data_IF_312414188049
#
_entry.id   IF_312414188049
#
_cell.length_a   1.000
_cell.length_b   1.000
_cell.length_c   1.000
_cell.angle_alpha   90.00
_cell.angle_beta   90.00
_cell.angle_gamma   90.00
#
_symmetry.space_group_name_H-M   'P 1'
#
loop_
_entity.id
_entity.type
_entity.pdbx_description
1 polymer ?
#
# COMPACT_ATOMS: atom_id res chain seq x y z
N UNK A 1 -38.31 -13.35 -1.34
CA UNK A 1 -37.98 -11.95 -1.88
C UNK A 1 -35.76 -12.41 -0.77
N UNK A 2 -35.12 -12.35 -1.97
CA UNK A 2 -33.65 -12.20 -1.88
C UNK A 2 -33.42 -10.48 -1.86
N UNK A 3 -33.10 -10.25 -0.09
CA UNK A 3 -32.11 -8.98 -0.01
C UNK A 3 -30.72 -9.06 0.40
N UNK A 4 -30.46 -8.90 -0.88
CA UNK A 4 -28.74 -8.42 -1.10
C UNK A 4 -28.62 -7.06 0.19
N UNK A 5 -27.82 -7.51 1.15
CA UNK A 5 -27.51 -6.38 2.37
C UNK A 5 -25.84 -6.16 1.65
N UNK A 6 -25.65 -5.03 1.05
CA UNK A 6 -24.12 -4.68 1.02
C UNK A 6 -23.59 -4.48 1.85
N UNK A 7 -22.83 -4.97 2.96
CA UNK A 7 -21.89 -4.93 3.77
C UNK A 7 -20.37 -4.47 3.57
N UNK A 8 -20.22 -3.42 3.04
CA UNK A 8 -19.17 -2.66 2.95
C UNK A 8 -18.16 -3.08 1.93
N UNK A 9 -17.72 -1.64 1.59
CA UNK A 9 -16.58 -1.60 0.38
C UNK A 9 -14.92 -1.99 1.26
N UNK A 10 -13.88 -2.94 0.72
CA UNK A 10 -12.59 -3.11 1.75
C UNK A 10 -12.22 -2.54 -0.07
N UNK A 11 -10.71 -2.23 0.57
CA UNK A 11 -9.89 -1.76 -0.16
C UNK A 11 -8.68 -3.03 0.17
N UNK A 12 -8.07 -3.26 -0.88
CA UNK A 12 -6.45 -3.53 -0.90
C UNK A 12 -5.58 -2.85 -1.65
N UNK A 13 -4.58 -2.14 -0.85
CA UNK A 13 -3.78 -1.81 -1.41
C UNK A 13 -2.26 -2.68 -1.25
N UNK A 14 -1.44 -2.86 -2.40
CA UNK A 14 -0.30 -3.65 -2.84
C UNK A 14 0.57 -2.70 -3.08
N UNK A 15 1.62 -2.68 -2.78
CA UNK A 15 2.76 -1.42 -3.04
C UNK A 15 3.80 -2.23 -4.11
N UNK A 16 4.09 -1.96 -5.51
CA UNK A 16 5.37 -2.39 -5.91
C UNK A 16 6.30 -1.07 -6.12
N UNK A 17 7.37 -1.52 -5.64
CA UNK A 17 8.57 -1.18 -6.04
C UNK A 17 9.09 -1.25 -7.41
N UNK A 18 10.02 0.47 -7.67
CA UNK A 18 10.92 0.60 -8.76
C UNK A 18 11.72 1.25 -8.67
N UNK A 19 12.89 0.80 -9.64
CA UNK A 19 14.18 1.61 -9.76
C UNK A 19 14.07 2.78 -9.87
N UNK A 20 14.80 3.94 -9.74
CA UNK A 20 14.89 4.99 -10.30
C UNK A 20 15.02 5.00 -11.72
N UNK A 21 14.16 5.82 -12.45
CA UNK A 21 13.54 5.94 -13.98
C UNK A 21 13.05 4.70 -14.42
N UNK A 22 12.64 3.55 -13.13
CA UNK A 22 11.93 2.50 -13.77
C UNK A 22 10.48 2.60 -13.74
N UNK A 23 10.06 1.93 -15.21
CA UNK A 23 8.39 1.61 -14.70
C UNK A 23 8.05 0.13 -15.35
N UNK A 24 8.64 -0.98 -16.02
CA UNK A 24 8.40 -2.50 -15.85
C UNK A 24 8.20 -2.51 -14.67
N UNK A 25 7.73 -3.89 -14.65
CA UNK A 25 7.35 -5.04 -13.52
C UNK A 25 8.85 -5.62 -13.67
N UNK A 26 9.46 -5.36 -12.70
CA UNK A 26 10.22 -6.23 -12.13
C UNK A 26 10.52 -7.18 -10.72
N UNK A 27 9.73 -8.14 -11.07
CA UNK A 27 9.36 -9.22 -10.12
C UNK A 27 10.30 -9.91 -9.16
N UNK A 28 11.64 -9.17 -9.12
CA UNK A 28 13.18 -9.48 -8.46
C UNK A 28 12.97 -8.42 -7.21
N UNK A 29 12.56 -7.27 -7.84
CA UNK A 29 13.06 -6.05 -7.31
C UNK A 29 12.21 -5.52 -6.02
N UNK A 30 12.79 -5.33 -4.90
CA UNK A 30 12.36 -4.79 -4.21
C UNK A 30 11.41 -5.52 -3.33
N UNK A 31 10.81 -5.39 -2.30
CA UNK A 31 9.24 -5.68 -2.38
C UNK A 31 8.37 -6.30 -3.85
N UNK A 32 8.34 -6.59 -4.39
CA UNK A 32 7.75 -6.71 -5.53
C UNK A 32 7.22 -8.06 -5.56
N UNK A 33 8.48 -9.22 -5.11
CA UNK A 33 7.65 -10.69 -5.35
C UNK A 33 6.83 -11.22 -4.01
N UNK A 34 6.90 -10.11 -2.80
CA UNK A 34 6.16 -10.85 -1.82
C UNK A 34 4.78 -9.89 -1.99
N UNK A 35 4.62 -8.89 -2.84
CA UNK A 35 3.64 -8.15 -3.06
C UNK A 35 2.53 -8.82 -4.04
N UNK A 36 3.61 -9.19 -5.21
CA UNK A 36 3.44 -10.23 -6.77
C UNK A 36 2.66 -11.29 -6.06
N UNK A 37 2.95 -11.94 -5.52
CA UNK A 37 2.49 -13.12 -4.77
C UNK A 37 1.24 -13.06 -3.94
N UNK A 38 1.02 -11.70 -2.68
CA UNK A 38 -0.11 -11.74 -1.69
C UNK A 38 -1.39 -11.01 -3.06
N UNK A 39 -0.96 -10.14 -4.04
CA UNK A 39 -1.81 -9.90 -4.93
C UNK A 39 -2.54 -11.41 -5.61
N UNK A 40 -1.60 -12.19 -5.95
CA UNK A 40 -2.25 -13.29 -7.10
C UNK A 40 -2.78 -14.03 -6.11
N UNK A 41 -2.84 -14.60 -4.63
CA UNK A 41 -3.50 -15.10 -3.77
C UNK A 41 -5.10 -14.40 -3.50
N UNK A 42 -4.66 -13.11 -3.60
CA UNK A 42 -6.50 -12.26 -3.57
C UNK A 42 -7.44 -12.53 -4.75
N UNK A 43 -6.33 -12.34 -5.76
CA UNK A 43 -7.33 -12.99 -7.10
C UNK A 43 -7.88 -13.95 -7.07
N UNK A 44 -6.56 -14.95 -7.17
CA UNK A 44 -7.60 -16.37 -6.59
C UNK A 44 -8.17 -16.88 -6.01
N UNK A 45 -8.34 -16.06 -4.78
CA UNK A 45 -9.11 -16.29 -3.37
C UNK A 45 -10.34 -15.75 -3.45
N UNK A 46 -9.81 -14.47 -3.12
CA UNK A 46 -11.20 -13.59 -3.00
C UNK A 46 -11.89 -13.16 -4.01
N UNK A 47 -11.46 -12.61 -5.53
CA UNK A 47 -11.87 -12.31 -7.00
C UNK A 47 -13.13 -13.77 -7.42
N UNK A 48 -12.45 -15.08 -7.12
CA UNK A 48 -12.72 -15.78 -7.47
C UNK A 48 -14.31 -15.99 -6.73
N UNK A 49 -14.23 -15.77 -5.49
CA UNK A 49 -15.38 -15.56 -4.62
C UNK A 49 -17.09 -15.32 -5.58
N UNK A 50 -17.96 -15.98 -5.19
CA UNK A 50 -19.55 -15.41 -6.03
C UNK A 50 -19.69 -14.74 -5.47
N UNK A 51 -19.79 -14.50 -4.14
CA UNK A 51 -19.99 -13.31 -3.11
C UNK A 51 -19.54 -12.02 -3.33
N UNK A 52 -18.31 -12.30 -4.00
CA UNK A 52 -17.72 -10.99 -4.03
C UNK A 52 -18.17 -10.07 -5.58
N UNK A 53 -18.70 -8.84 -4.96
CA UNK A 53 -18.47 -8.15 -6.56
C UNK A 53 -17.75 -6.90 -6.59
N UNK A 54 -16.62 -7.10 -7.73
CA UNK A 54 -15.73 -5.90 -7.59
C UNK A 54 -16.05 -4.92 -8.42
N UNK A 55 -16.49 -3.83 -8.07
CA UNK A 55 -16.57 -2.48 -8.34
C UNK A 55 -16.23 -1.56 -9.13
N UNK A 56 -14.87 -1.76 -8.63
CA UNK A 56 -13.58 -0.85 -9.81
C UNK A 56 -12.22 -1.83 -8.74
N UNK A 57 -11.25 -1.81 -9.90
CA UNK A 57 -9.93 -1.80 -9.61
C UNK A 57 -9.07 -0.65 -10.23
N UNK A 58 -8.48 0.25 -9.28
CA UNK A 58 -7.68 1.64 -10.03
C UNK A 58 -6.08 1.21 -9.67
N UNK A 59 -5.37 1.42 -10.44
CA UNK A 59 -3.78 1.10 -10.27
C UNK A 59 -3.66 2.67 -10.70
N UNK A 60 -2.37 2.92 -9.77
CA UNK A 60 -2.65 4.18 -9.31
C UNK A 60 -0.80 4.58 -8.89
N UNK A 61 -0.04 4.56 -10.12
CA UNK A 61 1.37 4.76 -10.02
C UNK A 61 1.83 6.11 -10.10
N UNK A 62 2.93 6.26 -8.81
CA UNK A 62 3.83 7.15 -8.57
C UNK A 62 5.37 7.88 -9.12
N UNK A 63 5.71 8.60 -8.60
CA UNK A 63 7.02 8.89 -8.86
C UNK A 63 7.38 9.73 -7.01
N UNK A 64 8.93 9.92 -7.32
CA UNK A 64 9.74 10.52 -6.60
C UNK A 64 9.67 12.39 -6.55
N UNK A 65 10.10 12.84 -6.08
CA UNK A 65 9.83 14.65 -6.45
C UNK A 65 11.21 15.01 -6.87
N UNK A 66 12.22 13.91 -7.13
CA UNK A 66 13.32 14.65 -7.59
C UNK A 66 13.09 14.83 -9.41
N UNK A 67 13.69 15.46 -10.25
CA UNK A 67 13.62 15.82 -11.73
C UNK A 67 12.43 17.07 -11.91
N UNK A 68 12.15 16.70 -13.36
CA UNK A 68 11.11 17.95 -13.75
C UNK A 68 9.44 17.20 -13.49
N UNK A 69 9.15 17.69 -12.92
CA UNK A 69 7.40 17.27 -12.91
C UNK A 69 6.52 17.11 -14.07
N UNK A 70 6.94 17.46 -15.22
CA UNK A 70 6.55 16.47 -16.92
C UNK A 70 7.17 15.27 -16.80
N UNK A 71 8.51 15.24 -16.70
CA UNK A 71 8.95 13.89 -16.26
C UNK A 71 8.33 12.68 -15.39
N UNK A 72 8.00 13.08 -14.03
CA UNK A 72 7.60 12.60 -13.71
C UNK A 72 6.13 12.12 -13.50
N UNK A 73 5.32 12.98 -14.20
CA UNK A 73 3.94 12.98 -14.57
C UNK A 73 3.68 11.46 -15.83
N UNK A 74 4.38 11.75 -16.75
CA UNK A 74 5.11 10.75 -17.56
C UNK A 74 5.61 9.09 -17.08
N UNK A 75 5.90 9.44 -16.13
CA UNK A 75 7.37 8.11 -15.70
C UNK A 75 5.87 7.51 -15.10
N UNK A 76 5.40 8.40 -14.01
CA UNK A 76 4.06 7.63 -12.91
C UNK A 76 2.86 7.12 -13.67
N UNK A 77 2.33 7.76 -14.98
CA UNK A 77 1.48 6.82 -16.10
C UNK A 77 1.68 5.86 -16.98
N UNK A 78 3.36 5.95 -16.95
CA UNK A 78 4.05 4.78 -17.37
C UNK A 78 4.12 3.67 -16.77
N UNK A 79 4.06 3.34 -15.40
CA UNK A 79 4.05 3.14 -14.18
C UNK A 79 2.40 2.27 -14.02
N UNK A 80 1.77 3.02 -13.74
CA UNK A 80 0.63 3.09 -13.79
C UNK A 80 -0.05 2.06 -15.49
N UNK A 81 0.31 2.05 -16.40
CA UNK A 81 0.05 0.98 -17.29
C UNK A 81 0.60 0.33 -17.54
N UNK A 82 1.91 0.05 -17.12
CA UNK A 82 3.29 -1.11 -17.57
C UNK A 82 2.75 -2.05 -16.60
N UNK A 83 1.87 -1.72 -15.08
CA UNK A 83 1.11 -3.13 -13.94
C UNK A 83 0.04 -3.12 -14.60
N UNK A 84 -0.66 -2.12 -15.26
CA UNK A 84 -2.29 -3.23 -15.46
C UNK A 84 -1.53 -3.90 -17.09
N UNK A 85 -0.74 -3.69 -17.92
CA UNK A 85 -0.25 -4.41 -18.84
C UNK A 85 -0.14 -6.24 -18.38
N UNK A 86 0.68 -5.82 -17.01
CA UNK A 86 1.66 -7.16 -16.56
C UNK A 86 0.13 -8.02 -15.84
N UNK A 87 -0.85 -7.19 -15.04
CA UNK A 87 -2.03 -7.82 -14.81
C UNK A 87 -2.78 -8.37 -15.90
N UNK A 88 -3.10 -7.62 -16.84
CA UNK A 88 -3.79 -8.34 -17.89
C UNK A 88 -3.42 -9.87 -18.32
N UNK A 89 -1.67 -9.51 -18.61
CA UNK A 89 -0.91 -11.00 -19.55
C UNK A 89 -1.28 -12.11 -18.44
N UNK A 90 -1.36 -11.71 -16.86
CA UNK A 90 -0.99 -12.85 -16.27
C UNK A 90 -2.28 -13.13 -15.62
N UNK A 91 -3.33 -12.42 -15.59
CA UNK A 91 -4.73 -12.94 -14.99
C UNK A 91 -6.06 -12.26 -15.68
N UNK A 92 -5.48 -11.70 -16.82
CA UNK A 92 -6.68 -11.28 -17.98
C UNK A 92 -7.64 -10.08 -17.04
N UNK A 93 -6.87 -9.75 -16.47
CA UNK A 93 -7.76 -8.84 -15.23
C UNK A 93 -9.04 -7.56 -15.62
N UNK A 94 -8.48 -7.18 -16.80
CA UNK A 94 -9.13 -5.85 -17.31
C UNK A 94 -10.79 -6.75 -18.41
N UNK A 95 -10.22 -8.07 -18.63
CA UNK A 95 -11.50 -9.06 -19.00
C UNK A 95 -12.46 -9.20 -17.99
N UNK A 96 -12.71 -8.89 -17.07
CA UNK A 96 -12.96 -9.69 -15.82
C UNK A 96 -13.64 -8.75 -14.42
N UNK A 97 -13.05 -7.03 -14.91
CA UNK A 97 -13.36 -6.32 -14.16
C UNK A 97 -13.15 -5.06 -14.63
N UNK A 98 -13.95 -3.82 -14.62
CA UNK A 98 -13.53 -2.31 -14.48
C UNK A 98 -12.20 -2.55 -14.02
N UNK A 99 -10.98 -1.91 -14.99
CA UNK A 99 -9.75 -1.42 -14.33
C UNK A 99 -9.29 0.20 -15.06
N UNK A 100 -9.05 1.02 -14.19
CA UNK A 100 -8.83 2.09 -14.40
C UNK A 100 -7.56 2.34 -14.08
N UNK A 101 -6.89 3.29 -14.73
CA UNK A 101 -5.20 3.69 -14.41
C UNK A 101 -5.35 4.93 -14.12
N UNK A 102 -4.66 5.63 -12.59
CA UNK A 102 -4.64 7.18 -11.99
C UNK A 102 -3.11 7.01 -12.27
N UNK A 103 -2.27 8.45 -11.63
CA UNK A 103 -1.13 9.27 -11.47
C UNK A 103 -1.20 9.85 -10.65
N UNK A 104 0.05 10.27 -9.95
CA UNK A 104 0.92 10.76 -8.89
C UNK A 104 2.44 11.48 -9.49
N UNK A 105 2.44 12.71 -10.55
CA UNK A 105 3.74 12.70 -10.81
C UNK A 105 4.95 12.95 -9.62
N UNK A 106 4.49 13.57 -8.75
CA UNK A 106 5.43 13.81 -7.54
C UNK A 106 4.27 13.47 -6.19
N UNK A 107 4.99 12.59 -5.02
CA UNK A 107 4.26 11.81 -4.15
C UNK A 107 4.46 12.85 -3.02
N UNK A 108 4.16 14.43 -2.75
CA UNK A 108 5.07 14.72 -1.55
C UNK A 108 4.23 14.54 -0.69
N UNK A 109 2.51 14.41 -0.61
CA UNK A 109 1.43 13.19 0.71
C UNK A 109 2.41 12.59 1.20
N UNK A 110 3.26 11.57 0.14
CA UNK A 110 3.91 10.36 1.17
C UNK A 110 5.06 10.92 1.66
N UNK A 111 6.12 11.65 0.65
CA UNK A 111 6.89 12.02 1.31
C UNK A 111 7.09 12.77 2.63
N UNK A 112 5.93 13.54 2.88
CA UNK A 112 5.77 14.35 4.30
C UNK A 112 5.27 13.46 5.44
N UNK A 113 4.68 12.40 4.72
CA UNK A 113 4.44 11.58 5.70
C UNK A 113 5.34 10.63 6.42
N UNK A 114 6.44 9.88 5.40
CA UNK A 114 7.10 9.40 5.51
C UNK A 114 8.68 10.77 6.37
N UNK A 115 8.74 11.64 6.15
CA UNK A 115 9.33 12.63 6.80
C UNK A 115 9.11 13.07 8.17
N UNK A 116 7.82 13.07 8.29
CA UNK A 116 7.16 13.16 9.59
C UNK A 116 7.59 12.19 10.51
N UNK A 117 7.23 10.86 9.59
CA UNK A 117 7.59 9.80 10.87
C UNK A 117 8.70 9.08 10.72
N UNK A 118 10.02 9.89 10.23
CA UNK A 118 11.34 9.49 10.05
C UNK A 118 12.50 10.40 11.40
N UNK A 119 12.12 9.87 12.45
CA UNK A 119 13.22 9.95 13.54
C UNK A 119 14.74 10.54 13.15
N UNK A 120 14.95 10.09 12.23
CA UNK A 120 16.66 9.93 11.68
C UNK A 120 17.07 11.18 10.54
N UNK A 121 15.78 11.34 10.09
CA UNK A 121 15.85 12.47 8.93
C UNK A 121 16.30 13.88 9.56
N UNK A 122 17.62 14.51 9.23
CA UNK A 122 18.30 15.76 9.58
C UNK A 122 17.33 16.71 9.19
N UNK A 123 17.22 17.69 10.16
CA UNK A 123 16.49 19.27 10.07
C UNK A 123 14.88 18.71 9.60
N UNK A 124 14.29 17.80 10.42
CA UNK A 124 13.03 17.23 10.32
C UNK A 124 12.10 18.28 9.83
N UNK A 125 12.11 18.98 11.37
CA UNK A 125 11.46 20.16 10.97
C UNK A 125 10.89 21.53 10.10
N UNK A 126 12.44 21.97 9.84
CA UNK A 126 12.75 22.61 8.37
C UNK A 126 12.27 22.10 7.43
N UNK A 127 12.68 20.86 7.05
CA UNK A 127 12.05 19.82 5.71
C UNK A 127 10.52 19.89 5.53
N UNK A 128 9.51 19.59 6.93
CA UNK A 128 8.25 19.78 6.94
C UNK A 128 7.84 20.79 6.58
N UNK A 129 8.50 22.16 7.38
CA UNK A 129 8.14 23.75 7.35
C UNK A 129 8.21 23.94 5.50
N UNK A 130 9.05 23.85 4.78
CA UNK A 130 9.35 23.86 3.25
C UNK A 130 8.35 23.07 2.73
N UNK A 131 7.71 21.56 2.91
CA UNK A 131 7.15 20.95 2.59
C UNK A 131 5.53 21.88 2.59
N UNK A 132 5.24 22.24 3.66
CA UNK A 132 3.79 22.60 4.25
C UNK A 132 3.70 24.15 3.44
N UNK A 133 4.93 24.91 3.17
CA UNK A 133 4.69 26.66 3.27
C UNK A 133 4.72 27.21 2.07
N UNK A 134 5.41 25.60 1.40
CA UNK A 134 6.14 26.14 -0.15
C UNK A 134 5.22 25.44 -1.20
N UNK A 135 4.77 26.20 -2.39
CA UNK A 135 4.13 24.99 -3.28
C UNK A 135 5.26 24.66 -4.64
N UNK A 136 4.67 23.70 -5.25
CA UNK A 136 5.60 22.69 -5.70
C UNK A 136 5.81 23.74 -7.28
N UNK A 137 5.35 24.46 -7.73
CA UNK A 137 5.98 25.27 -8.67
C UNK A 137 6.39 26.62 -7.85
N UNK A 138 6.76 26.62 -6.29
CA UNK A 138 7.30 27.49 -6.11
C UNK A 138 8.75 27.56 -5.66
N UNK A 139 9.34 26.35 -6.20
CA UNK A 139 10.54 25.78 -5.96
C UNK A 139 10.91 25.25 -4.65
N UNK A 140 9.81 24.39 -4.07
CA UNK A 140 9.92 23.32 -2.85
C UNK A 140 10.63 22.69 -3.10
N UNK A 141 11.28 21.63 -3.72
CA UNK A 141 12.26 21.15 -4.28
C UNK A 141 13.98 21.75 -4.06
N UNK A 142 14.15 22.99 -4.93
CA UNK A 142 14.92 23.90 -4.54
C UNK A 142 15.50 24.12 -3.80
N UNK A 143 14.24 24.66 -2.43
CA UNK A 143 14.44 24.73 -0.83
C UNK A 143 15.11 24.29 -0.71
N UNK A 144 14.65 22.85 -0.26
CA UNK A 144 15.18 21.35 0.05
C UNK A 144 16.09 20.54 -0.57
N UNK A 145 16.88 20.99 -1.74
CA UNK A 145 18.71 20.77 -2.07
C UNK A 145 19.03 21.69 -1.44
N UNK A 146 18.68 23.55 -0.75
CA UNK A 146 19.57 24.56 -0.56
C UNK A 146 20.01 24.15 1.40
N UNK A 147 18.82 23.32 1.70
CA UNK A 147 18.73 23.05 3.13
C UNK A 147 19.86 22.72 3.56
N UNK A 148 20.56 23.49 4.51
CA UNK A 148 21.85 23.04 5.36
C UNK A 148 22.90 22.39 4.22
N UNK A 149 23.14 22.96 3.20
CA UNK A 149 24.01 22.41 1.84
C UNK A 149 23.93 21.40 1.30
N UNK A 150 22.09 20.55 1.26
CA UNK A 150 21.61 19.73 1.07
C UNK A 150 21.68 17.90 1.97
N UNK A 151 21.97 17.95 3.05
CA UNK A 151 22.33 17.00 3.90
C UNK A 151 20.78 17.13 4.34
N UNK A 152 19.51 17.31 4.43
CA UNK A 152 18.58 16.38 4.60
C UNK A 152 18.06 16.07 2.74
N UNK A 153 18.25 17.03 2.00
CA UNK A 153 17.79 16.44 0.77
C UNK A 153 18.48 15.06 0.02
N UNK A 154 20.09 14.99 0.65
CA UNK A 154 20.36 13.65 0.12
C UNK A 154 20.20 12.67 0.87
N UNK A 155 19.83 12.64 2.57
CA UNK A 155 19.20 11.69 2.83
C UNK A 155 18.05 11.08 2.48
N UNK A 156 16.72 12.76 2.33
CA UNK A 156 15.82 11.66 1.71
C UNK A 156 15.85 10.99 0.50
N UNK A 157 16.61 11.40 -0.51
CA UNK A 157 17.18 10.88 -1.40
C UNK A 157 17.41 9.61 -1.55
N UNK A 158 18.09 8.82 -0.38
CA UNK A 158 18.41 7.58 -0.45
C UNK A 158 17.42 6.92 0.32
N UNK A 159 16.80 7.37 1.27
CA UNK A 159 16.22 6.13 2.25
C UNK A 159 14.71 6.92 2.03
N UNK A 160 14.05 7.73 1.81
CA UNK A 160 12.88 8.40 1.66
C UNK A 160 12.11 7.65 0.37
N UNK A 161 13.12 8.59 -1.15
CA UNK A 161 12.20 8.75 -2.65
C UNK A 161 12.24 6.94 -2.70
N UNK A 162 12.84 6.51 -2.35
CA UNK A 162 12.39 4.56 -3.29
C UNK A 162 11.41 4.50 -2.80
N UNK A 163 10.72 5.18 -1.68
CA UNK A 163 9.64 4.71 -1.26
C UNK A 163 8.27 4.85 -1.46
N UNK A 164 8.68 6.09 -2.68
CA UNK A 164 7.57 7.19 -3.39
C UNK A 164 7.53 6.18 -4.76
N UNK A 165 8.92 5.45 -5.31
CA UNK A 165 8.62 5.12 -6.77
C UNK A 165 7.91 3.69 -6.53
N UNK A 166 6.41 4.08 -6.80
CA UNK A 166 5.68 2.78 -6.43
C UNK A 166 4.55 2.90 -7.36
N UNK A 167 3.69 1.97 -7.43
CA UNK A 167 2.62 1.58 -7.91
C UNK A 167 1.38 1.00 -6.97
N UNK A 168 0.32 1.46 -6.67
CA UNK A 168 -1.20 0.94 -5.99
C UNK A 168 -1.66 0.24 -6.72
N UNK A 169 -2.12 -0.73 -6.07
CA UNK A 169 -3.72 -1.03 -6.32
C UNK A 169 -4.75 -1.18 -5.61
N UNK A 170 -6.00 -0.52 -5.94
CA UNK A 170 -7.10 0.01 -5.02
C UNK A 170 -8.00 -0.82 -5.18
N UNK A 171 -8.37 -2.30 -4.78
CA UNK A 171 -9.73 -2.60 -5.21
C UNK A 171 -10.85 -2.84 -4.35
N UNK A 172 -12.18 -1.94 -5.13
CA UNK A 172 -13.06 -1.95 -4.77
C UNK A 172 -14.34 -3.00 -4.54
N UNK A 173 -14.41 -3.38 -3.57
CA UNK A 173 -15.65 -4.51 -3.66
C UNK A 173 -16.52 -4.31 -2.84
N UNK A 174 -17.95 -5.09 -3.09
CA UNK A 174 -18.69 -5.61 -2.30
C UNK A 174 -19.04 -6.94 -1.93
N UNK A 175 -19.40 -6.82 -0.73
CA UNK A 175 -19.45 -8.21 -0.19
C UNK A 175 -20.98 -8.45 -0.49
N UNK A 176 -21.29 -9.63 -1.24
CA UNK A 176 -22.94 -9.86 -1.67
C UNK A 176 -23.01 -10.77 0.10
N UNK A 177 -23.40 -10.49 0.50
CA UNK A 177 -24.29 -11.84 1.34
C UNK A 177 -25.60 -11.87 0.87
N UNK A 178 -25.47 -13.23 0.31
CA UNK A 178 -26.92 -13.77 0.06
C UNK A 178 -27.43 -14.34 1.13
N UNK A 179 -28.50 -13.46 1.92
CA UNK A 179 -29.37 -13.71 2.66
C UNK A 179 -30.45 -14.84 2.22
N UNK A 180 -30.49 -15.51 1.77
CA UNK A 180 -31.82 -16.48 0.97
C UNK A 180 -32.55 -16.35 2.72
N UNK A 181 -33.47 -14.83 2.61
CA UNK A 181 -34.25 -15.70 3.35
C UNK A 181 -35.28 -16.46 2.75
N UNK A 182 -35.30 -17.48 3.01
CA UNK A 182 -36.19 -18.92 2.45
C UNK A 182 -37.04 -18.30 3.84
N UNK A 183 -38.48 -17.65 2.89
CA UNK A 183 -39.62 -17.83 4.00
C UNK A 183 -40.12 -19.30 4.84
N UNK A 184 -40.11 -18.90 6.08
CA UNK A 184 -41.02 -19.62 7.03
C UNK A 184 -40.02 -21.42 7.33
N UNK A 185 -39.16 -21.12 7.43
CA UNK A 185 -38.34 -21.96 8.32
C UNK A 185 -37.65 -20.80 9.74
N UNK A 186 -38.49 -20.72 10.61
CA UNK A 186 -37.87 -20.49 11.78
C UNK A 186 -36.34 -21.72 12.36
N UNK A 187 -35.61 -20.94 12.38
CA UNK A 187 -34.27 -21.95 12.42
C UNK A 187 -34.06 -22.28 13.67
N UNK A 188 -34.11 -23.04 14.11
CA UNK A 188 -34.14 -24.08 15.56
C UNK A 188 -33.22 -23.61 16.48
N UNK A 189 -33.53 -23.22 17.50
CA UNK A 189 -32.38 -22.72 19.09
C UNK A 189 -30.93 -23.38 18.25
N UNK A 190 -30.96 -24.46 17.85
CA UNK A 190 -29.46 -25.18 17.65
C UNK A 190 -28.92 -24.71 16.37
N UNK A 191 -29.44 -24.46 15.52
CA UNK A 191 -29.24 -24.03 14.28
C UNK A 191 -28.62 -21.87 14.05
N UNK A 192 -29.08 -21.57 14.91
CA UNK A 192 -29.07 -20.71 15.29
C UNK A 192 -27.94 -20.12 16.17
N UNK A 193 -27.69 -21.43 17.19
CA UNK A 193 -25.85 -21.16 18.08
C UNK A 193 -24.88 -21.66 17.47
N UNK A 194 -25.33 -22.37 16.33
CA UNK A 194 -24.03 -23.09 15.28
C UNK A 194 -23.63 -21.85 14.76
N UNK A 195 -24.80 -21.26 14.09
CA UNK A 195 -24.33 -20.14 13.17
C UNK A 195 -23.22 -18.80 14.48
N UNK A 196 -24.15 -18.37 15.25
CA UNK A 196 -23.42 -18.01 16.50
C UNK A 196 -21.73 -18.31 16.73
N UNK A 197 -21.89 -19.43 16.70
CA UNK A 197 -20.71 -20.35 17.22
C UNK A 197 -19.28 -19.99 16.27
N UNK A 198 -20.09 -20.39 15.10
CA UNK A 198 -19.09 -20.42 13.65
C UNK A 198 -18.64 -18.97 13.62
N UNK A 199 -19.46 -17.78 13.81
CA UNK A 199 -19.04 -15.87 13.72
C UNK A 199 -18.44 -16.08 15.16
N UNK A 200 -18.21 -16.20 15.67
CA UNK A 200 -17.74 -16.06 17.31
C UNK A 200 -16.23 -16.95 16.67
N UNK A 201 -16.25 -17.61 16.30
CA UNK A 201 -14.98 -19.15 15.62
C UNK A 201 -14.16 -17.69 15.14
N UNK A 202 -14.91 -17.45 14.12
CA UNK A 202 -14.35 -16.22 12.51
C UNK A 202 -13.76 -15.57 13.44
N UNK A 203 -14.40 -14.66 14.19
CA UNK A 203 -14.06 -13.35 14.69
C UNK A 203 -12.61 -13.77 16.12
N UNK A 204 -12.86 -14.34 16.80
CA UNK A 204 -11.77 -14.94 17.11
C UNK A 204 -10.55 -15.32 16.50
N UNK A 205 -10.56 -16.19 15.60
CA UNK A 205 -9.03 -16.57 14.72
C UNK A 205 -8.81 -15.21 13.91
N UNK A 206 -9.54 -14.21 13.80
CA UNK A 206 -9.33 -12.84 13.15
C UNK A 206 -8.71 -11.83 14.30
N UNK A 207 -8.92 -12.27 14.75
CA UNK A 207 -7.68 -11.33 16.69
C UNK A 207 -6.81 -12.00 16.79
N UNK A 208 -7.25 -12.79 17.14
CA UNK A 208 -5.54 -13.78 17.18
C UNK A 208 -4.24 -14.06 16.27
N UNK A 209 -5.02 -13.56 14.63
CA UNK A 209 -4.33 -13.31 13.69
C UNK A 209 -3.28 -11.86 13.98
N UNK A 210 -4.18 -11.30 14.01
CA UNK A 210 -4.26 -9.54 14.85
C UNK A 210 -3.33 -8.80 15.54
N UNK A 211 -3.24 -10.25 16.89
CA UNK A 211 -2.31 -10.10 17.74
C UNK A 211 -0.97 -11.21 17.41
N UNK A 212 -1.43 -11.71 16.71
CA UNK A 212 0.25 -12.35 16.44
C UNK A 212 0.88 -11.60 15.00
N UNK A 213 0.63 -10.76 14.64
CA UNK A 213 0.83 -10.01 13.47
C UNK A 213 1.43 -8.87 14.35
N UNK A 214 0.96 -8.13 15.94
CA UNK A 214 1.65 -7.07 16.47
C UNK A 214 2.60 -7.30 17.04
N UNK A 215 2.95 -8.86 17.61
CA UNK A 215 3.73 -9.30 18.17
C UNK A 215 5.03 -9.82 17.21
N UNK A 216 4.74 -9.93 16.04
CA UNK A 216 5.40 -9.93 15.25
C UNK A 216 6.36 -8.47 14.74
N UNK A 217 5.06 -7.58 14.78
CA UNK A 217 5.84 -6.22 14.05
C UNK A 217 6.88 -5.85 15.75
N UNK A 218 6.14 -6.38 16.75
CA UNK A 218 7.18 -5.64 18.07
C UNK A 218 8.16 -6.49 17.68
N UNK A 219 8.92 -7.39 17.77
CA UNK A 219 9.90 -7.95 17.65
C UNK A 219 10.83 -7.63 16.43
N UNK A 220 10.25 -7.07 15.49
CA UNK A 220 10.59 -6.72 14.56
C UNK A 220 11.92 -5.18 15.15
N UNK A 221 10.39 -4.22 15.74
CA UNK A 221 11.26 -3.02 16.33
C UNK A 221 12.14 -3.47 17.15
N UNK A 222 12.36 -4.73 18.07
CA UNK A 222 13.31 -4.82 19.31
C UNK A 222 14.09 -4.98 18.59
N UNK A 223 14.49 -6.12 17.02
CA UNK A 223 15.45 -6.61 16.64
C UNK A 223 16.23 -5.25 16.26
N UNK A 224 15.45 -4.66 15.32
CA UNK A 224 15.95 -2.89 14.84
C UNK A 224 16.73 -2.47 15.99
N UNK A 225 16.23 -2.08 17.04
CA UNK A 225 16.54 -1.26 17.76
C UNK A 225 17.83 -1.74 18.35
N UNK A 226 18.15 -3.12 18.73
CA UNK A 226 19.23 -4.38 19.18
C UNK A 226 20.15 -3.59 18.24
N UNK A 227 19.95 -3.95 16.68
CA UNK A 227 21.06 -3.76 15.52
C UNK A 227 21.65 -2.44 15.60
N UNK A 228 20.63 -1.45 16.18
CA UNK A 228 21.20 0.20 15.87
C UNK A 228 22.29 0.53 16.99
N UNK A 229 21.61 -0.52 18.79
CA UNK A 229 22.83 -0.15 19.50
C UNK A 229 23.95 -0.50 19.65
N UNK A 230 24.08 -2.01 18.93
CA UNK A 230 25.16 -2.97 18.35
C UNK A 230 26.32 -2.18 17.50
N UNK A 231 25.23 -1.43 16.51
CA UNK A 231 26.61 -0.44 15.54
C UNK A 231 26.69 0.68 16.52
N UNK A 232 25.85 1.65 16.89
CA UNK A 232 26.61 2.06 17.97
C UNK A 232 27.76 2.11 18.77
N UNK A 233 27.72 1.24 19.39
CA UNK A 233 28.55 0.67 19.99
C UNK A 233 29.95 0.53 19.40
N UNK A 234 29.63 -0.25 18.52
CA UNK A 234 31.00 -0.54 17.51
C UNK A 234 31.58 0.68 17.03
N UNK A 235 30.83 1.51 16.72
CA UNK A 235 31.62 3.33 16.60
C UNK A 235 32.36 3.58 17.54
N UNK A 236 31.61 3.83 18.97
CA UNK A 236 32.30 3.92 19.85
C UNK A 236 33.90 3.32 20.23
N UNK A 237 34.29 2.10 20.04
CA UNK A 237 35.49 1.65 19.85
C UNK A 237 36.17 1.64 19.13
N UNK A 238 35.68 2.20 17.87
CA UNK A 238 36.98 2.58 17.25
C UNK A 238 37.53 4.60 17.30
#
# INVERSE_FOLDING_TARGET
>A
YLRVINEGSTRLNCYLSYPQGGWRVESTYGNTPSELARLARFIRTSLSDSLIYVREITLTGYCSIEGSYAHNERLARRRANGFRNYLDSVFGLSRRYPVRTSYVGEDWERLRSLADSCASLPSRREVLEIIDNTGIFDGRERKLMALHGGVPYNFMLSELFPLLRRVEILVEYDLHRIIEERYRRKLSASELQEILAHERAVAAAEQERLAELRRLAAESRQRAEQLRLAEEHAEQLR
#
